data_IF_640635055923
#
_entry.id   IF_640635055923
#
_cell.length_a   1.000
_cell.length_b   1.000
_cell.length_c   1.000
_cell.angle_alpha   90.00
_cell.angle_beta   90.00
_cell.angle_gamma   90.00
#
_symmetry.space_group_name_H-M   'P 1'
#
loop_
_entity.id
_entity.type
_entity.pdbx_description
1 polymer ?
#
# COMPACT_ATOMS: atom_id res chain seq x y z
N UNK A 1 -15.93 18.26 -5.99
CA UNK A 1 -14.87 19.16 -7.13
C UNK A 1 -15.66 20.62 -6.78
N UNK A 2 -13.85 21.45 -6.13
CA UNK A 2 -13.63 22.79 -6.51
C UNK A 2 -12.71 23.03 -6.89
N UNK A 3 -12.71 23.95 -8.36
CA UNK A 3 -11.33 24.75 -8.79
C UNK A 3 -11.38 25.66 -9.03
N UNK A 4 -9.82 26.45 -8.48
CA UNK A 4 -9.81 27.78 -7.74
C UNK A 4 -8.55 28.23 -9.08
N UNK A 5 -8.74 29.67 -9.62
CA UNK A 5 -7.17 30.34 -10.35
C UNK A 5 -6.55 30.71 -8.91
N UNK A 6 -5.36 29.75 -9.15
CA UNK A 6 -3.89 30.45 -8.25
C UNK A 6 -3.00 31.05 -8.85
N UNK A 7 -2.61 31.82 -9.22
CA UNK A 7 -1.43 32.39 -10.23
C UNK A 7 -1.71 32.41 -11.55
N UNK A 8 -2.79 32.51 -11.58
CA UNK A 8 -3.30 32.34 -13.43
C UNK A 8 -3.34 30.90 -13.94
N UNK A 9 -3.48 29.90 -12.95
CA UNK A 9 -3.65 28.26 -12.96
C UNK A 9 -4.48 28.00 -12.47
N UNK A 10 -4.91 26.59 -12.78
CA UNK A 10 -5.92 25.90 -11.87
C UNK A 10 -5.38 25.19 -10.98
N UNK A 11 -6.03 25.48 -9.83
CA UNK A 11 -5.83 24.53 -8.66
C UNK A 11 -7.24 23.21 -8.34
N UNK A 12 -7.68 22.23 -8.24
CA UNK A 12 -8.39 21.53 -8.04
C UNK A 12 -8.53 21.15 -6.75
N UNK A 13 -9.35 20.75 -5.49
CA UNK A 13 -9.54 20.09 -4.94
C UNK A 13 -10.86 19.33 -4.60
N UNK A 14 -10.28 18.35 -4.50
CA UNK A 14 -11.25 17.06 -4.69
C UNK A 14 -11.90 16.21 -3.29
N UNK A 15 -13.08 16.43 -2.60
CA UNK A 15 -12.63 15.43 -1.66
C UNK A 15 -13.95 14.23 -1.95
N UNK A 16 -13.70 13.29 -1.25
CA UNK A 16 -14.38 11.75 -1.35
C UNK A 16 -14.08 11.15 -0.10
N UNK A 17 -14.89 10.11 -0.16
CA UNK A 17 -15.37 9.54 0.91
C UNK A 17 -16.17 8.34 0.94
N UNK A 18 -16.10 7.09 1.45
CA UNK A 18 -16.76 6.02 1.42
C UNK A 18 -16.99 5.24 2.92
N UNK A 19 -17.90 4.13 3.02
CA UNK A 19 -17.89 3.71 4.05
C UNK A 19 -18.54 2.26 3.75
N UNK A 20 -17.87 1.27 4.14
CA UNK A 20 -18.09 -0.35 3.85
C UNK A 20 -18.38 -1.01 5.17
N UNK A 21 -19.84 -1.81 4.83
CA UNK A 21 -19.62 -2.77 5.90
C UNK A 21 -19.72 -4.29 4.98
N UNK A 22 -18.83 -5.12 5.47
CA UNK A 22 -18.65 -5.98 4.44
C UNK A 22 -18.51 -7.53 5.66
N UNK A 23 -19.06 -8.68 4.93
CA UNK A 23 -19.22 -9.88 5.86
C UNK A 23 -17.47 -9.97 5.23
N UNK A 24 -16.81 -10.99 6.17
CA UNK A 24 -15.61 -11.47 5.52
C UNK A 24 -16.07 -12.43 4.38
N UNK A 25 -15.18 -12.63 3.66
CA UNK A 25 -15.05 -13.65 2.29
C UNK A 25 -14.83 -14.81 3.15
N UNK A 26 -15.79 -15.75 1.86
CA UNK A 26 -15.70 -17.02 2.41
C UNK A 26 -14.28 -17.90 2.69
N UNK A 27 -13.17 -17.14 2.02
CA UNK A 27 -12.31 -17.25 2.50
C UNK A 27 -11.45 -17.78 4.11
N UNK A 28 -12.38 -16.67 4.36
CA UNK A 28 -11.25 -16.13 6.15
C UNK A 28 -12.28 -17.32 6.79
N UNK A 29 -13.58 -17.39 6.50
CA UNK A 29 -14.68 -18.54 7.13
C UNK A 29 -14.67 -19.84 6.91
N UNK A 30 -14.10 -19.83 6.11
CA UNK A 30 -14.23 -21.82 5.52
C UNK A 30 -12.84 -22.08 4.88
N UNK A 31 -12.26 -23.13 5.04
CA UNK A 31 -11.02 -23.09 4.28
C UNK A 31 -10.72 -25.06 4.64
N UNK A 32 -10.61 -26.05 3.90
CA UNK A 32 -9.87 -26.55 4.34
C UNK A 32 -9.00 -27.61 2.92
N UNK A 33 -7.92 -27.49 3.42
CA UNK A 33 -6.42 -28.22 2.77
C UNK A 33 -6.39 -29.47 3.14
N UNK A 34 -4.93 -29.81 2.67
CA UNK A 34 -4.03 -30.92 3.68
C UNK A 34 -3.46 -30.37 4.73
N UNK A 35 -2.84 -29.32 4.46
CA UNK A 35 -1.95 -28.40 5.38
C UNK A 35 -2.53 -26.99 6.17
N UNK A 36 -4.00 -27.05 5.75
CA UNK A 36 -4.67 -26.01 7.05
C UNK A 36 -6.02 -26.23 7.17
N UNK A 37 -6.75 -26.18 8.04
CA UNK A 37 -8.46 -26.02 8.05
C UNK A 37 -8.95 -24.78 8.93
N UNK A 38 -9.57 -24.60 8.52
CA UNK A 38 -10.67 -23.67 9.58
C UNK A 38 -11.67 -24.00 9.28
N UNK A 39 -12.74 -23.22 10.25
CA UNK A 39 -14.48 -22.98 10.08
C UNK A 39 -14.74 -21.90 11.22
N UNK A 40 -14.67 -20.65 10.35
CA UNK A 40 -14.93 -19.76 11.53
C UNK A 40 -16.18 -18.65 11.00
N UNK A 41 -17.59 -19.65 11.51
CA UNK A 41 -18.73 -19.10 11.66
C UNK A 41 -19.19 -17.81 12.10
N UNK A 42 -18.13 -17.38 13.63
CA UNK A 42 -19.17 -16.30 14.13
C UNK A 42 -17.73 -14.91 13.71
N UNK A 43 -17.44 -14.69 12.93
CA UNK A 43 -16.58 -14.00 12.37
C UNK A 43 -17.62 -12.26 12.35
N UNK A 44 -17.24 -11.20 12.93
CA UNK A 44 -17.74 -10.01 12.76
C UNK A 44 -17.94 -9.58 11.49
N UNK A 45 -18.69 -8.50 10.87
CA UNK A 45 -18.57 -8.19 9.77
C UNK A 45 -17.23 -6.49 9.77
N UNK A 46 -16.85 -6.85 8.64
CA UNK A 46 -15.31 -5.72 8.88
C UNK A 46 -16.42 -4.42 8.25
N UNK A 47 -15.90 -3.59 8.69
CA UNK A 47 -16.07 -1.72 8.54
C UNK A 47 -15.16 -0.97 8.51
N UNK A 48 -15.31 -0.51 6.89
CA UNK A 48 -14.03 0.78 6.41
C UNK A 48 -14.62 1.95 6.35
N UNK A 49 -14.13 2.94 6.70
CA UNK A 49 -14.35 4.16 5.85
C UNK A 49 -13.48 4.77 6.44
N UNK A 50 -14.02 5.47 4.96
CA UNK A 50 -12.41 6.45 4.21
C UNK A 50 -12.99 7.55 3.84
N UNK A 51 -11.82 9.12 4.24
CA UNK A 51 -12.50 10.26 4.09
C UNK A 51 -10.44 10.62 3.28
N UNK A 52 -10.64 11.20 2.09
CA UNK A 52 -9.57 11.58 1.00
C UNK A 52 -9.71 13.06 0.62
N UNK A 53 -8.91 13.78 0.72
CA UNK A 53 -8.49 15.32 0.17
C UNK A 53 -7.26 14.66 -1.23
N UNK A 54 -7.61 15.43 -2.36
CA UNK A 54 -7.16 15.38 -3.15
C UNK A 54 -6.91 16.77 -3.66
N UNK A 55 -5.51 17.86 -3.80
CA UNK A 55 -5.23 18.97 -4.23
C UNK A 55 -4.25 18.61 -5.49
N UNK A 56 -5.04 19.33 -6.35
CA UNK A 56 -3.96 19.38 -7.68
C UNK A 56 -3.71 20.60 -8.29
N UNK A 57 -2.50 20.89 -8.72
CA UNK A 57 -2.16 22.26 -9.13
C UNK A 57 -1.30 21.43 -10.76
N UNK A 58 -1.99 22.46 -11.61
CA UNK A 58 -1.99 22.15 -13.42
C UNK A 58 -0.22 22.76 -13.81
N UNK A 59 -0.45 23.87 -13.16
CA UNK A 59 1.10 24.67 -13.68
C UNK A 59 2.27 23.60 -13.00
N UNK A 60 2.46 23.28 -12.21
CA UNK A 60 3.83 22.61 -11.36
C UNK A 60 3.27 20.87 -11.81
N UNK A 61 2.28 20.47 -11.72
CA UNK A 61 1.77 18.86 -12.03
C UNK A 61 1.75 18.33 -10.10
N UNK A 62 1.76 19.51 -9.70
CA UNK A 62 2.03 18.65 -7.94
C UNK A 62 0.12 18.23 -7.92
N UNK A 63 0.60 16.89 -7.29
CA UNK A 63 -0.76 16.40 -6.45
C UNK A 63 -0.50 15.81 -5.25
N UNK A 64 -1.22 16.41 -3.63
CA UNK A 64 -1.17 16.24 -2.83
C UNK A 64 -2.65 15.08 -2.55
N UNK A 65 -1.95 14.14 -2.17
CA UNK A 65 -3.80 13.67 -1.38
C UNK A 65 -3.35 13.13 -0.11
N UNK A 66 -3.92 13.29 0.48
CA UNK A 66 -4.45 12.93 2.28
C UNK A 66 -5.55 11.99 2.11
N UNK A 67 -5.55 11.17 3.47
CA UNK A 67 -6.13 9.90 3.09
C UNK A 67 -6.38 9.53 4.64
N UNK A 68 -7.16 9.44 5.53
CA UNK A 68 -7.46 8.55 6.62
C UNK A 68 -8.51 7.55 6.25
N UNK A 69 -7.96 6.47 7.03
CA UNK A 69 -8.78 5.18 6.97
C UNK A 69 -9.19 4.48 8.72
N UNK A 70 -10.32 4.38 9.10
CA UNK A 70 -10.88 3.61 9.40
C UNK A 70 -11.54 1.88 9.46
N UNK A 71 -10.65 1.17 10.14
CA UNK A 71 -10.94 -0.20 9.72
C UNK A 71 -11.51 -0.92 11.22
N UNK A 72 -12.47 -1.39 11.39
CA UNK A 72 -13.09 -2.44 12.40
C UNK A 72 -13.61 -3.65 12.05
N UNK A 73 -12.97 -4.54 13.11
CA UNK A 73 -12.91 -5.93 13.09
C UNK A 73 -12.26 -6.52 11.63
N UNK A 74 -10.78 -6.11 11.44
CA UNK A 74 -10.41 -6.31 10.37
C UNK A 74 -9.76 -7.65 10.26
N UNK A 75 -10.41 -9.07 9.44
CA UNK A 75 -9.49 -10.05 8.91
C UNK A 75 -8.32 -10.24 8.16
N UNK A 76 -7.99 -10.96 8.54
CA UNK A 76 -6.15 -11.36 8.02
C UNK A 76 -6.01 -12.79 8.36
N UNK A 77 -4.89 -13.34 7.38
CA UNK A 77 -3.86 -14.49 7.39
C UNK A 77 -3.31 -13.94 8.04
N UNK A 78 -2.60 -14.43 9.05
CA UNK A 78 -1.20 -14.52 10.09
C UNK A 78 -0.67 -16.08 9.96
N UNK A 79 0.58 -15.75 9.51
CA UNK A 79 2.16 -16.66 9.52
C UNK A 79 2.61 -16.93 11.00
N UNK A 80 2.72 -18.00 11.63
CA UNK A 80 4.32 -17.78 11.84
C UNK A 80 4.83 -18.91 11.94
N UNK A 81 6.51 -18.60 12.40
CA UNK A 81 7.72 -19.78 11.96
C UNK A 81 8.81 -20.08 12.76
N UNK A 82 9.33 -20.84 13.58
CA UNK A 82 10.40 -20.88 14.32
C UNK A 82 11.54 -20.97 13.26
N UNK A 83 12.42 -20.34 13.85
CA UNK A 83 13.88 -20.66 13.18
C UNK A 83 14.76 -21.23 13.45
N UNK A 84 15.21 -22.70 12.82
CA UNK A 84 16.12 -23.90 13.77
C UNK A 84 17.37 -23.96 12.91
N UNK A 85 18.49 -23.90 12.65
CA UNK A 85 19.66 -23.75 11.88
C UNK A 85 19.76 -22.83 10.57
N UNK A 86 19.04 -21.78 10.78
CA UNK A 86 18.69 -21.03 9.69
C UNK A 86 17.29 -21.76 8.80
N UNK A 87 17.00 -22.33 9.14
CA UNK A 87 15.76 -23.04 8.36
C UNK A 87 14.39 -22.47 8.91
N UNK A 88 12.94 -22.31 8.32
CA UNK A 88 12.35 -22.19 8.81
C UNK A 88 11.67 -23.46 9.26
N UNK A 89 11.12 -23.65 10.11
CA UNK A 89 10.32 -24.64 10.52
C UNK A 89 9.24 -24.59 11.72
N UNK A 90 8.18 -25.02 11.58
CA UNK A 90 7.16 -25.01 12.20
C UNK A 90 6.07 -24.08 12.06
N UNK A 91 6.23 -24.34 10.40
CA UNK A 91 4.84 -23.33 9.49
C UNK A 91 3.57 -23.15 10.44
N UNK A 92 2.73 -22.17 10.78
CA UNK A 92 1.29 -22.34 11.39
C UNK A 92 1.09 -21.16 10.60
N UNK A 93 -0.49 -21.36 9.85
CA UNK A 93 -1.40 -20.25 9.51
C UNK A 93 -2.65 -20.42 9.98
N UNK A 94 -2.99 -19.13 10.60
CA UNK A 94 -4.11 -18.79 11.31
C UNK A 94 -5.29 -17.69 10.91
N UNK A 95 -5.94 -17.89 10.94
CA UNK A 95 -6.94 -16.44 10.50
C UNK A 95 -7.21 -16.12 11.68
N UNK A 96 -7.05 -14.93 11.38
CA UNK A 96 -7.46 -13.63 12.45
C UNK A 96 -8.69 -12.69 12.79
N UNK A 97 -9.29 -11.97 13.19
CA UNK A 97 -9.93 -10.98 13.03
C UNK A 97 -9.58 -10.01 14.32
N UNK A 98 -8.80 -8.46 14.08
CA UNK A 98 -8.61 -7.56 14.79
C UNK A 98 -10.36 -7.14 15.10
N UNK A 99 -10.52 -7.23 16.79
CA UNK A 99 -12.01 -6.64 16.71
C UNK A 99 -11.71 -5.29 17.66
N UNK A 100 -10.37 -4.39 17.24
CA UNK A 100 -10.36 -3.04 17.28
C UNK A 100 -10.42 -2.24 16.12
N UNK A 101 -10.34 -0.92 16.57
CA UNK A 101 -10.04 0.22 15.30
C UNK A 101 -8.73 -0.05 14.96
N UNK A 102 -8.18 -0.25 13.42
CA UNK A 102 -7.38 0.71 12.54
C UNK A 102 -7.32 1.24 12.21
N UNK A 103 -6.35 2.59 12.84
CA UNK A 103 -6.21 4.09 11.57
C UNK A 103 -5.20 4.31 10.91
N UNK A 104 -5.07 4.42 9.54
CA UNK A 104 -4.34 4.63 8.65
C UNK A 104 -4.62 5.98 8.38
N UNK A 105 -3.52 6.54 8.66
CA UNK A 105 -3.08 8.01 7.65
C UNK A 105 -2.55 8.15 6.47
N UNK A 106 -2.43 7.93 5.57
CA UNK A 106 -1.95 8.28 4.23
C UNK A 106 -1.91 9.98 3.88
N UNK A 107 -0.78 10.20 3.09
CA UNK A 107 -0.09 11.46 2.96
C UNK A 107 1.00 11.04 1.82
N UNK A 108 0.36 11.51 0.63
CA UNK A 108 1.15 11.11 -0.86
C UNK A 108 1.05 12.49 -1.56
N UNK A 109 2.74 12.83 -1.72
CA UNK A 109 2.76 13.66 -2.75
C UNK A 109 3.54 13.47 -3.84
N UNK A 110 2.86 13.25 -5.35
CA UNK A 110 3.41 13.39 -6.55
C UNK A 110 4.31 14.60 -7.22
N UNK A 111 4.89 14.36 -7.88
CA UNK A 111 5.70 15.86 -8.56
C UNK A 111 6.12 14.96 -10.29
N UNK A 112 5.57 15.67 -10.87
CA UNK A 112 5.83 15.54 -12.08
C UNK A 112 6.39 17.32 -12.74
N UNK A 113 8.20 16.70 -13.57
CA UNK A 113 8.55 17.70 -13.82
C UNK A 113 9.50 17.52 -15.45
N UNK A 114 9.02 18.08 -16.19
CA UNK A 114 9.63 17.90 -17.78
C UNK A 114 10.32 19.29 -18.36
N UNK A 115 11.74 19.23 -18.51
CA UNK A 115 12.23 20.17 -19.10
C UNK A 115 13.24 19.47 -20.32
N UNK A 116 12.84 19.89 -21.44
CA UNK A 116 13.10 19.55 -22.72
C UNK A 116 12.81 18.03 -22.74
N UNK A 117 13.78 17.78 -23.24
CA UNK A 117 13.73 15.68 -23.28
C UNK A 117 13.57 15.08 -21.80
N UNK A 118 14.18 15.94 -20.64
CA UNK A 118 14.61 15.76 -19.66
C UNK A 118 13.04 15.25 -18.74
N UNK A 119 12.99 13.72 -18.35
CA UNK A 119 11.38 14.33 -17.44
C UNK A 119 12.11 13.13 -15.90
N UNK A 120 11.09 13.95 -14.97
CA UNK A 120 11.63 13.44 -13.29
C UNK A 120 9.99 12.80 -12.59
N UNK A 121 9.72 12.16 -12.47
CA UNK A 121 8.24 11.96 -12.22
C UNK A 121 9.26 11.03 -10.34
N UNK A 122 7.69 11.54 -9.09
CA UNK A 122 8.23 11.39 -8.20
C UNK A 122 7.56 10.76 -6.96
N UNK A 123 6.83 10.46 -6.77
CA UNK A 123 5.91 10.01 -5.23
C UNK A 123 6.69 9.77 -3.86
N UNK A 124 6.17 10.82 -3.48
CA UNK A 124 6.66 10.57 -1.88
C UNK A 124 5.43 10.18 -1.20
N UNK A 125 5.15 9.17 -0.33
CA UNK A 125 4.37 8.82 0.48
C UNK A 125 4.75 8.12 1.83
N UNK A 126 3.91 8.95 2.70
CA UNK A 126 4.23 8.87 3.94
C UNK A 126 2.90 7.66 4.38
N UNK A 127 2.55 7.32 5.37
CA UNK A 127 1.84 6.60 6.00
C UNK A 127 2.16 5.70 7.00
N UNK A 128 1.13 6.13 8.35
CA UNK A 128 1.14 5.52 9.88
C UNK A 128 -0.15 4.77 10.55
N UNK A 129 0.30 3.48 10.48
CA UNK A 129 -0.88 2.50 11.22
C UNK A 129 -0.69 3.02 12.48
N UNK A 130 -1.95 2.75 13.07
CA UNK A 130 -1.97 2.52 14.54
C UNK A 130 -2.22 0.95 15.20
N UNK A 131 -1.60 0.13 14.49
CA UNK A 131 -1.48 -1.16 14.45
C UNK A 131 -0.66 -2.43 13.38
N UNK A 132 0.64 -1.32 13.90
CA UNK A 132 1.96 -2.07 12.82
C UNK A 132 2.27 -3.87 13.31
N UNK A 133 1.26 -4.39 14.17
CA UNK A 133 1.65 -5.86 13.88
C UNK A 133 0.35 -6.52 12.76
N UNK A 134 -0.73 -6.02 13.26
CA UNK A 134 -2.05 -6.60 12.32
C UNK A 134 -2.42 -5.91 10.57
N UNK A 135 -1.58 -4.68 10.45
CA UNK A 135 -1.60 -3.93 9.18
C UNK A 135 -0.20 -3.00 9.16
N UNK A 136 1.06 -4.19 8.62
CA UNK A 136 2.12 -3.91 8.65
C UNK A 136 2.29 -2.62 7.42
N UNK A 137 2.96 -1.34 7.25
CA UNK A 137 2.90 -0.62 6.67
C UNK A 137 4.48 -0.21 6.65
N UNK A 138 5.57 0.46 5.86
CA UNK A 138 6.39 1.46 5.46
C UNK A 138 5.98 2.67 6.10
N UNK A 139 6.69 3.22 6.59
CA UNK A 139 6.35 5.07 7.24
C UNK A 139 6.69 5.62 6.12
N UNK A 140 8.04 5.76 5.37
CA UNK A 140 7.90 6.14 3.98
C UNK A 140 8.30 5.28 2.84
N UNK A 141 7.64 5.61 1.64
CA UNK A 141 7.76 4.59 0.42
C UNK A 141 7.92 6.27 -0.53
N UNK A 142 9.35 6.08 -1.09
CA UNK A 142 9.30 6.77 -1.97
C UNK A 142 9.80 5.76 -3.36
N UNK A 143 9.60 6.63 -4.53
CA UNK A 143 9.33 6.51 -6.15
C UNK A 143 9.65 7.67 -6.79
N UNK A 144 11.27 7.73 -7.59
CA UNK A 144 11.55 7.80 -8.44
C UNK A 144 12.02 7.59 -9.45
N UNK A 145 11.12 8.19 -10.72
CA UNK A 145 11.75 8.15 -12.21
C UNK A 145 12.51 9.10 -12.60
N UNK A 146 13.81 9.09 -13.10
CA UNK A 146 14.39 10.10 -14.16
C UNK A 146 14.65 9.76 -15.47
N UNK A 147 13.86 9.90 -16.86
CA UNK A 147 14.28 9.63 -17.94
C UNK A 147 14.20 10.77 -19.07
N UNK A 148 15.01 10.18 -20.18
CA UNK A 148 14.93 11.35 -21.01
C UNK A 148 14.23 10.74 -21.97
N UNK A 149 13.49 11.21 -22.97
CA UNK A 149 12.63 11.05 -24.52
C UNK A 149 13.49 11.54 -25.77
N UNK A 150 13.54 11.02 -26.84
CA UNK A 150 14.63 10.96 -27.87
C UNK A 150 13.94 10.49 -29.16
N UNK A 151 14.35 11.10 -30.22
CA UNK A 151 13.53 10.27 -31.26
C UNK A 151 14.99 10.04 -31.89
N UNK A 152 15.27 8.37 -32.56
CA UNK A 152 16.28 8.32 -33.63
C UNK A 152 15.44 8.14 -34.50
N UNK A 153 16.62 8.97 -35.75
CA UNK A 153 16.08 8.84 -37.29
C UNK A 153 14.49 9.46 -37.25
N UNK A 154 14.11 10.06 -36.48
CA UNK A 154 12.62 11.00 -36.36
C UNK A 154 11.75 9.72 -36.71
N UNK A 155 11.53 8.89 -36.30
CA UNK A 155 11.02 7.74 -36.75
C UNK A 155 10.40 6.92 -35.80
N UNK A 156 12.06 6.23 -34.42
CA UNK A 156 11.93 5.89 -33.30
C UNK A 156 11.71 6.50 -32.16
N UNK A 157 10.69 7.04 -31.44
CA UNK A 157 10.43 6.90 -29.76
C UNK A 157 11.16 6.42 -29.10
N UNK A 158 12.18 6.69 -28.42
CA UNK A 158 13.10 6.18 -27.16
C UNK A 158 12.89 6.86 -26.12
N UNK A 159 12.53 6.12 -25.14
CA UNK A 159 12.65 6.46 -23.61
C UNK A 159 13.68 5.58 -22.94
N UNK A 160 14.83 6.63 -22.31
CA UNK A 160 15.91 5.93 -21.84
C UNK A 160 15.90 6.61 -20.24
N UNK A 161 16.05 5.87 -18.88
CA UNK A 161 16.32 6.19 -17.37
C UNK A 161 16.26 5.28 -16.46
N UNK A 162 16.50 5.98 -15.56
CA UNK A 162 16.45 4.76 -14.22
C UNK A 162 15.39 5.54 -13.41
N UNK A 163 15.17 4.21 -12.40
CA UNK A 163 14.10 4.60 -11.56
C UNK A 163 14.16 4.16 -10.33
N UNK A 164 13.91 4.15 -8.91
CA UNK A 164 14.38 4.05 -7.90
C UNK A 164 13.51 4.32 -6.67
N UNK A 165 13.23 3.02 -6.40
CA UNK A 165 12.35 2.80 -4.57
C UNK A 165 12.69 2.56 -3.86
N UNK A 166 12.65 3.01 -2.78
CA UNK A 166 12.67 3.34 -1.55
C UNK A 166 11.79 3.05 -0.37
N UNK A 167 11.74 2.16 -0.16
CA UNK A 167 10.70 2.44 1.60
C UNK A 167 11.29 2.04 3.07
N UNK A 168 10.94 2.61 4.10
CA UNK A 168 10.99 2.00 5.35
C UNK A 168 11.37 1.14 5.99
N UNK A 169 12.22 0.49 7.05
CA UNK A 169 11.48 -0.80 7.50
C UNK A 169 10.43 -0.98 7.95
N UNK A 170 9.72 -2.41 7.60
CA UNK A 170 8.43 -2.84 7.88
C UNK A 170 8.18 -4.82 8.05
N UNK A 171 7.36 -5.18 8.52
CA UNK A 171 6.99 -6.34 8.61
C UNK A 171 6.21 -6.88 7.34
N UNK A 172 7.30 -7.26 6.23
CA UNK A 172 6.41 -7.41 4.89
C UNK A 172 5.36 -8.82 4.99
N UNK A 173 4.62 -8.65 4.49
CA UNK A 173 3.51 -9.70 4.45
C UNK A 173 4.30 -11.29 3.80
N UNK A 174 4.46 -12.40 4.66
CA UNK A 174 5.16 -13.39 3.89
C UNK A 174 4.03 -14.00 2.70
N UNK A 175 4.50 -14.74 1.73
CA UNK A 175 3.67 -15.38 0.77
C UNK A 175 3.57 -16.97 0.99
N UNK A 176 2.33 -17.10 1.57
CA UNK A 176 1.93 -18.41 1.65
C UNK A 176 1.58 -19.52 0.47
N UNK A 177 2.41 -20.55 -0.07
CA UNK A 177 1.55 -21.09 -1.63
C UNK A 177 0.55 -22.28 -1.28
N UNK A 178 0.97 -22.81 -0.45
CA UNK A 178 -0.52 -23.51 0.08
C UNK A 178 -1.51 -23.04 0.71
N UNK A 179 -1.61 -21.81 1.03
CA UNK A 179 -3.01 -20.59 0.85
C UNK A 179 -3.17 -19.96 -0.41
N UNK A 180 -2.07 -20.28 -1.61
CA UNK A 180 -2.16 -18.95 -2.40
C UNK A 180 -2.12 -17.38 -2.12
N UNK A 181 -1.63 -17.31 -0.73
CA UNK A 181 -2.07 -15.81 -0.74
C UNK A 181 -0.49 -15.22 0.88
N UNK A 182 -0.90 -14.24 0.72
CA UNK A 182 0.19 -13.33 1.61
C UNK A 182 -0.93 -13.22 2.86
N UNK A 183 0.26 -13.68 3.86
CA UNK A 183 0.19 -13.24 5.73
C UNK A 183 0.78 -12.53 6.46
N UNK A 184 0.22 -12.42 7.19
CA UNK A 184 1.28 -11.39 7.89
C UNK A 184 1.80 -11.94 9.04
N UNK A 185 3.02 -11.66 9.15
CA UNK A 185 4.23 -11.86 10.27
C UNK A 185 5.08 -11.02 10.49
N UNK A 186 5.54 -11.37 11.58
CA UNK A 186 6.63 -10.15 12.55
C UNK A 186 7.83 -10.94 13.07
N UNK A 187 7.83 -11.68 12.17
CA UNK A 187 9.58 -12.59 12.62
C UNK A 187 10.30 -11.76 11.91
N UNK A 188 10.31 -11.53 10.51
CA UNK A 188 11.48 -10.76 9.80
C UNK A 188 11.16 -9.43 9.37
N UNK A 189 11.58 -8.45 9.42
CA UNK A 189 11.18 -6.70 8.70
C UNK A 189 12.28 -6.56 7.66
N UNK A 190 11.45 -6.40 6.92
CA UNK A 190 12.02 -5.77 5.00
C UNK A 190 12.30 -4.39 5.23
N UNK A 191 13.70 -4.01 5.04
CA UNK A 191 13.98 -2.58 4.59
C UNK A 191 14.16 -2.27 3.19
N UNK A 192 13.81 -0.96 2.50
CA UNK A 192 14.29 -0.66 1.15
C UNK A 192 15.65 -1.01 0.61
N UNK A 193 16.59 -1.69 1.39
CA UNK A 193 18.12 -2.03 1.10
C UNK A 193 18.53 -2.95 0.76
N UNK A 194 17.33 -4.21 1.17
CA UNK A 194 17.78 -5.85 0.88
C UNK A 194 16.92 -5.78 -0.54
N UNK A 195 17.99 -5.46 -1.38
CA UNK A 195 17.82 -6.16 -3.09
C UNK A 195 18.61 -7.07 -3.60
#
# INVERSE_FOLDING_TARGET
DLNFKLFGDTLSLTANGFFHRLNPTFYYRHYHSRHAWWDNNSMSKMLHTRLQGILHYQKTRTTLRIGIDEINNYAYFASSYTVNNGNRVNHAITVNQYGGAINLITVALSQDFTLGPLNWESVITYQKSNNKTVLPVPDFNIYSNLYIKFKIARVLSCDFGADVRYFTKYFAPDYNPGLGQYTVQTNTATDGTDS
#
